data_IF_857668304079
#
_entry.id   IF_857668304079
#
_cell.length_a   1.000
_cell.length_b   1.000
_cell.length_c   1.000
_cell.angle_alpha   90.00
_cell.angle_beta   90.00
_cell.angle_gamma   90.00
#
_symmetry.space_group_name_H-M   'P 1'
#
loop_
_entity.id
_entity.type
_entity.pdbx_description
1 polymer ?
#
# COMPACT_ATOMS: atom_id res chain seq x y z
N UNK A 1 33.26 -4.83 -0.16
CA UNK A 1 32.52 -5.88 -0.75
C UNK A 1 30.94 -4.95 -0.44
N UNK A 2 30.68 -5.17 0.58
CA UNK A 2 29.19 -4.45 1.13
C UNK A 2 28.71 -3.23 0.46
N UNK A 3 29.06 -2.23 0.07
CA UNK A 3 28.35 -1.25 -0.29
C UNK A 3 28.32 -1.55 -2.12
N UNK A 4 28.90 -2.59 -2.52
CA UNK A 4 28.38 -2.98 -4.12
C UNK A 4 27.26 -4.18 -3.91
N UNK A 5 27.16 -4.83 -3.28
CA UNK A 5 26.09 -5.72 -2.11
C UNK A 5 25.08 -4.48 -1.90
N UNK A 6 25.25 -4.09 -1.24
CA UNK A 6 23.40 -3.20 -0.60
C UNK A 6 23.14 -2.24 -1.87
N UNK A 7 24.14 -1.25 -2.79
CA UNK A 7 23.58 -0.45 -3.78
C UNK A 7 22.92 -1.90 -4.88
N UNK A 8 23.35 -2.89 -5.08
CA UNK A 8 23.15 -3.66 -6.18
C UNK A 8 22.00 -4.18 -5.80
N UNK A 9 21.85 -4.56 -4.19
CA UNK A 9 20.60 -5.40 -3.66
C UNK A 9 19.18 -4.24 -3.85
N UNK A 10 19.22 -3.16 -3.31
CA UNK A 10 19.27 -1.95 -3.76
C UNK A 10 17.80 -1.64 -5.07
N UNK A 11 18.83 -1.41 -5.94
CA UNK A 11 18.59 -1.35 -7.48
C UNK A 11 17.84 -2.98 -8.23
N UNK A 12 18.11 -3.79 -8.04
CA UNK A 12 17.31 -5.19 -7.57
C UNK A 12 15.85 -5.06 -7.49
N UNK A 13 15.68 -4.69 -6.08
CA UNK A 13 14.77 -4.81 -5.18
C UNK A 13 13.70 -3.42 -6.32
N UNK A 14 14.28 -2.53 -6.57
CA UNK A 14 13.99 -1.29 -7.46
C UNK A 14 13.11 -1.51 -8.81
N UNK A 15 14.38 -2.35 -9.81
CA UNK A 15 13.69 -2.98 -10.62
C UNK A 15 12.77 -4.31 -10.33
N UNK A 16 12.79 -5.21 -9.28
CA UNK A 16 11.79 -5.70 -9.25
C UNK A 16 10.28 -5.63 -8.92
N UNK A 17 10.12 -4.51 -7.77
CA UNK A 17 9.30 -3.77 -7.88
C UNK A 17 8.76 -3.09 -8.71
N UNK A 18 8.97 -2.53 -9.75
CA UNK A 18 8.85 -1.40 -11.17
C UNK A 18 8.52 -2.34 -11.79
N UNK A 19 8.98 -4.17 -12.34
CA UNK A 19 8.32 -5.00 -13.03
C UNK A 19 7.22 -5.39 -12.59
N UNK A 20 6.98 -5.51 -11.19
CA UNK A 20 5.52 -6.43 -10.62
C UNK A 20 4.83 -5.18 -10.39
N UNK A 21 4.93 -3.56 -10.74
CA UNK A 21 4.28 -3.05 -10.20
C UNK A 21 3.94 -2.25 -8.43
N UNK A 22 4.81 -3.14 -7.52
CA UNK A 22 4.38 -2.79 -5.96
C UNK A 22 4.72 -1.17 -5.75
N UNK A 23 5.68 -0.99 -6.98
CA UNK A 23 6.65 0.80 -6.89
C UNK A 23 5.22 1.61 -7.00
N UNK A 24 4.32 1.42 -7.51
CA UNK A 24 3.11 2.53 -7.90
C UNK A 24 2.02 2.45 -6.52
N UNK A 25 2.27 1.82 -5.53
CA UNK A 25 2.41 2.43 -4.26
C UNK A 25 3.31 3.22 -3.48
N UNK A 26 2.25 4.58 -3.23
CA UNK A 26 3.12 5.18 -2.48
C UNK A 26 3.89 4.61 -0.73
N UNK A 27 3.03 3.82 -0.68
CA UNK A 27 3.42 3.17 0.62
C UNK A 27 5.07 2.30 0.59
N UNK A 28 5.58 1.90 -0.44
CA UNK A 28 6.36 0.93 -0.56
C UNK A 28 7.58 1.65 0.19
N UNK A 29 7.98 2.96 -0.20
CA UNK A 29 9.40 3.23 0.22
C UNK A 29 9.96 3.67 1.72
N UNK A 30 8.43 4.64 1.93
CA UNK A 30 7.84 4.63 3.60
C UNK A 30 8.35 2.83 4.08
N UNK A 31 8.00 1.61 4.15
CA UNK A 31 7.47 1.28 4.35
C UNK A 31 9.13 0.54 4.39
N UNK A 32 9.72 0.66 3.37
CA UNK A 32 11.39 0.11 3.36
C UNK A 32 12.44 1.14 4.52
N UNK A 33 11.91 2.26 4.54
CA UNK A 33 12.56 2.85 5.37
C UNK A 33 12.58 2.53 6.60
N UNK A 34 11.14 2.16 7.18
CA UNK A 34 10.81 2.04 8.43
C UNK A 34 11.59 0.70 8.32
N UNK A 35 11.17 -0.57 7.87
CA UNK A 35 11.76 -1.42 7.68
C UNK A 35 13.72 -1.47 8.13
N UNK A 36 14.26 -1.20 7.47
CA UNK A 36 15.54 -0.67 7.57
C UNK A 36 15.82 0.31 8.87
N UNK A 37 15.60 1.17 9.33
CA UNK A 37 15.48 1.32 10.67
C UNK A 37 15.59 1.05 11.74
N UNK A 38 14.60 -0.53 11.60
CA UNK A 38 14.25 -0.73 12.64
C UNK A 38 15.00 -2.04 13.10
N UNK A 39 16.43 -2.16 11.95
CA UNK A 39 17.06 -3.42 12.51
C UNK A 39 17.83 -2.61 13.58
N UNK A 40 18.36 -1.35 13.95
CA UNK A 40 18.98 -1.12 14.71
C UNK A 40 18.46 -1.46 16.21
N UNK A 41 17.47 -1.17 16.33
CA UNK A 41 16.81 -1.62 17.58
C UNK A 41 17.23 -3.11 17.46
N UNK A 42 16.82 -3.65 16.85
CA UNK A 42 16.87 -5.35 16.78
C UNK A 42 18.89 -6.23 16.90
N UNK A 43 19.76 -5.25 16.84
CA UNK A 43 21.19 -5.04 17.06
C UNK A 43 21.39 -4.74 18.42
N UNK A 44 20.31 -3.61 19.31
CA UNK A 44 19.98 -3.14 19.93
C UNK A 44 19.92 -4.37 21.36
N UNK A 45 18.88 -5.21 21.16
CA UNK A 45 18.30 -6.20 21.50
C UNK A 45 19.40 -7.00 21.40
N UNK A 46 19.91 -7.64 20.86
CA UNK A 46 21.00 -8.58 20.52
C UNK A 46 21.79 -8.46 21.39
N UNK A 47 22.39 -6.92 21.35
CA UNK A 47 23.68 -6.80 22.76
C UNK A 47 23.13 -6.63 24.17
N UNK A 48 22.04 -7.15 24.53
CA UNK A 48 21.71 -7.37 25.58
C UNK A 48 20.46 -5.84 26.18
N UNK A 49 20.31 -5.09 25.32
CA UNK A 49 19.48 -3.51 25.11
C UNK A 49 20.25 -2.41 25.68
N UNK A 50 21.72 -2.49 26.03
CA UNK A 50 22.33 -1.43 26.44
C UNK A 50 21.59 -0.06 25.37
N UNK A 51 22.00 -0.28 24.49
CA UNK A 51 21.79 0.85 23.17
C UNK A 51 20.22 1.19 22.80
N UNK A 52 19.58 0.64 23.27
CA UNK A 52 18.03 0.49 22.89
C UNK A 52 17.02 1.81 22.70
N UNK A 53 17.83 2.62 24.39
CA UNK A 53 16.62 4.18 24.28
C UNK A 53 16.97 4.72 23.42
N UNK A 54 18.56 4.75 22.80
CA UNK A 54 18.76 5.64 22.19
C UNK A 54 18.69 5.42 20.71
N UNK A 55 18.76 4.02 20.56
CA UNK A 55 18.13 3.51 18.76
C UNK A 55 16.93 3.84 18.22
N UNK A 56 15.96 3.30 19.21
CA UNK A 56 14.72 3.54 19.61
C UNK A 56 14.01 4.85 19.11
N UNK A 57 15.10 6.60 19.88
CA UNK A 57 15.33 7.30 19.69
C UNK A 57 15.61 8.09 17.90
N UNK A 58 16.43 7.33 17.78
CA UNK A 58 16.99 7.55 16.39
C UNK A 58 16.11 7.04 15.08
N UNK A 59 15.62 6.35 15.75
CA UNK A 59 14.24 5.44 14.43
C UNK A 59 12.79 5.87 14.73
N UNK A 60 12.46 6.61 15.89
CA UNK A 60 11.46 7.37 15.94
C UNK A 60 11.52 8.65 15.19
N UNK A 61 12.94 9.30 14.85
CA UNK A 61 12.83 10.41 14.05
C UNK A 61 12.86 9.96 12.14
N UNK A 62 13.23 8.87 12.01
CA UNK A 62 12.97 8.02 10.89
C UNK A 62 11.15 7.56 10.63
N UNK A 63 11.03 7.14 11.18
CA UNK A 63 9.52 6.72 11.30
C UNK A 63 8.64 7.87 11.28
N UNK A 64 8.86 8.60 11.69
CA UNK A 64 8.47 10.25 11.59
C UNK A 64 8.55 10.50 10.60
N UNK A 65 9.01 10.83 9.62
CA UNK A 65 9.36 11.23 8.77
C UNK A 65 8.75 10.51 7.48
N UNK A 66 9.10 9.02 7.27
CA UNK A 66 8.32 7.86 6.61
C UNK A 66 7.27 8.31 6.51
N UNK A 67 6.27 8.32 7.69
CA UNK A 67 4.85 8.90 7.81
C UNK A 67 4.33 10.20 7.42
N UNK A 68 5.07 11.54 7.83
CA UNK A 68 5.20 12.48 7.45
C UNK A 68 4.95 12.46 5.51
N UNK A 69 5.80 11.61 4.98
CA UNK A 69 6.40 11.65 3.56
C UNK A 69 4.85 10.77 2.99
N UNK A 70 4.91 9.52 3.56
CA UNK A 70 3.46 8.79 2.88
C UNK A 70 2.46 9.66 2.91
N UNK A 71 1.92 10.67 3.89
CA UNK A 71 1.09 11.39 4.15
C UNK A 71 1.33 12.81 3.16
N UNK A 72 2.46 13.42 3.22
CA UNK A 72 2.49 14.63 2.28
C UNK A 72 3.41 14.22 1.13
N UNK A 73 4.82 14.39 0.84
CA UNK A 73 5.23 14.66 -0.03
C UNK A 73 6.65 13.20 0.29
N UNK A 74 7.17 12.43 -0.89
CA UNK A 74 7.40 11.40 -1.01
C UNK A 74 8.83 11.71 -1.37
N UNK A 75 9.07 13.23 -1.40
CA UNK A 75 10.57 13.98 -1.29
C UNK A 75 11.13 13.45 0.00
N UNK A 76 10.51 13.39 1.30
CA UNK A 76 10.64 13.50 2.42
C UNK A 76 11.17 12.36 2.59
N UNK A 77 10.90 11.18 1.95
CA UNK A 77 11.12 9.48 2.08
C UNK A 77 12.63 9.41 1.46
N UNK A 78 12.64 10.41 0.34
CA UNK A 78 14.16 10.32 -1.03
C UNK A 78 15.25 11.04 0.28
N UNK A 79 14.78 12.17 1.12
CA UNK A 79 15.46 12.97 2.18
C UNK A 79 15.78 12.20 3.18
N UNK A 80 15.09 10.89 4.02
CA UNK A 80 15.03 10.74 4.94
C UNK A 80 15.54 9.16 4.50
N UNK A 81 15.62 8.39 3.25
CA UNK A 81 16.73 7.58 3.38
C UNK A 81 18.44 8.18 3.38
N UNK A 82 18.31 9.11 2.44
CA UNK A 82 19.11 9.78 2.21
C UNK A 82 20.43 9.98 3.77
N UNK A 83 19.31 10.70 4.37
CA UNK A 83 19.37 10.75 5.55
C UNK A 83 19.69 9.33 6.67
N UNK A 84 18.78 8.53 6.60
CA UNK A 84 19.61 7.56 7.62
C UNK A 84 20.76 6.74 6.60
N UNK A 85 20.91 6.89 5.41
CA UNK A 85 22.52 6.36 5.30
C UNK A 85 23.72 7.54 5.83
N UNK A 86 23.23 9.04 6.12
CA UNK A 86 24.12 9.66 6.75
C UNK A 86 24.22 9.37 8.04
N UNK A 87 23.11 8.99 8.77
CA UNK A 87 23.70 8.50 10.30
C UNK A 87 23.95 7.02 10.18
N UNK A 88 24.09 6.29 8.92
CA UNK A 88 25.21 5.01 9.50
C UNK A 88 26.23 5.58 9.44
N UNK A 89 26.57 6.52 8.40
CA UNK A 89 28.11 6.87 8.25
C UNK A 89 28.71 6.93 9.96
N UNK A 90 28.12 8.24 10.01
CA UNK A 90 28.10 8.43 12.13
C UNK A 90 28.00 7.82 13.08
N UNK A 91 27.09 6.75 12.82
CA UNK A 91 26.11 5.34 13.89
C UNK A 91 27.47 5.75 14.99
N UNK A 92 27.93 4.75 14.80
CA UNK A 92 29.79 4.50 15.91
C UNK A 92 30.22 5.32 16.43
N UNK A 93 30.01 6.72 16.07
CA UNK A 93 29.97 8.01 16.47
C UNK A 93 28.92 8.71 17.47
N UNK A 94 28.07 8.43 17.19
CA UNK A 94 26.75 8.85 18.02
C UNK A 94 26.02 7.95 18.99
N UNK A 95 25.83 6.29 18.54
CA UNK A 95 25.71 5.80 19.74
C UNK A 95 26.25 4.31 19.74
N UNK A 96 26.82 4.01 20.62
CA UNK A 96 27.61 2.81 20.72
C UNK A 96 26.96 1.78 21.35
N UNK A 97 26.85 0.82 19.73
CA UNK A 97 25.96 -0.48 20.10
C UNK A 97 26.98 -1.41 19.51
N UNK A 98 26.90 -2.89 20.26
CA UNK A 98 28.12 -3.73 19.97
C UNK A 98 27.40 -5.35 19.46
N UNK A 99 26.24 -4.94 19.10
CA UNK A 99 25.27 -5.76 18.51
C UNK A 99 25.62 -5.39 16.61
N UNK A 100 26.00 -4.29 16.73
CA UNK A 100 25.99 -3.67 15.32
C UNK A 100 27.34 -4.40 14.68
N UNK A 101 26.69 -5.10 13.60
CA UNK A 101 27.91 -5.77 12.59
C UNK A 101 28.74 -4.65 11.75
N UNK A 102 29.91 -4.72 11.83
CA UNK A 102 31.12 -4.09 11.41
C UNK A 102 30.81 -3.55 10.06
N UNK A 103 30.36 -4.55 9.48
CA UNK A 103 30.03 -4.32 7.75
C UNK A 103 28.47 -3.63 7.80
N UNK A 104 27.53 -3.25 8.57
CA UNK A 104 26.50 -2.94 8.26
C UNK A 104 25.86 -1.72 8.05
N UNK A 105 26.82 -0.73 8.48
CA UNK A 105 26.44 0.75 8.70
C UNK A 105 27.00 0.94 6.90
N UNK A 106 27.75 0.55 6.43
CA UNK A 106 28.42 0.53 5.39
C UNK A 106 27.60 -0.14 4.16
N UNK A 107 26.99 -1.51 4.49
CA UNK A 107 25.94 -2.05 3.77
C UNK A 107 24.59 -1.55 3.46
N UNK A 108 24.38 -0.67 4.83
CA UNK A 108 22.80 -0.15 4.88
C UNK A 108 22.82 1.25 3.62
N UNK A 109 23.95 2.07 4.40
CA UNK A 109 23.59 3.31 3.35
C UNK A 109 24.50 3.30 2.40
N UNK A 110 24.68 2.29 1.62
CA UNK A 110 24.99 1.75 0.51
C UNK A 110 23.80 1.58 -0.35
N UNK A 111 22.51 1.05 0.12
CA UNK A 111 21.24 0.56 -0.07
C UNK A 111 20.19 1.90 -0.17
N UNK A 112 20.40 2.22 0.78
CA UNK A 112 19.71 3.84 1.20
C UNK A 112 19.96 5.27 0.10
N UNK A 113 21.28 4.93 0.07
CA UNK A 113 21.94 5.89 -1.00
C UNK A 113 21.16 5.37 -2.54
N UNK A 114 21.02 4.12 -3.03
CA UNK A 114 20.57 3.51 -4.15
C UNK A 114 19.31 3.68 -4.35
N UNK A 115 17.82 3.33 -2.81
CA UNK A 115 17.07 3.32 -2.93
C UNK A 115 16.69 4.56 -2.87
N UNK A 116 17.13 5.91 -2.40
CA UNK A 116 16.72 6.97 -2.55
C UNK A 116 16.86 7.85 -3.88
N UNK A 117 17.93 7.10 -4.19
CA UNK A 117 18.34 7.99 -5.79
C UNK A 117 17.24 7.18 -7.13
N UNK A 118 17.25 5.79 -6.18
CA UNK A 118 16.12 4.78 -7.28
C UNK A 118 14.33 5.64 -7.32
N UNK A 119 14.23 5.98 -5.85
CA UNK A 119 13.43 6.97 -5.73
C UNK A 119 12.78 8.13 -6.13
N UNK A 120 14.21 9.02 -6.31
CA UNK A 120 14.26 10.06 -6.46
C UNK A 120 13.94 10.60 -8.38
N UNK A 121 14.41 9.05 -9.21
CA UNK A 121 14.67 9.05 -10.31
C UNK A 121 13.43 8.68 -10.82
N UNK A 122 12.37 7.82 -9.90
CA UNK A 122 10.57 7.54 -10.38
C UNK A 122 9.86 8.70 -9.92
N UNK A 123 10.19 9.96 -9.31
CA UNK A 123 9.65 10.74 -9.17
C UNK A 123 9.83 11.44 -9.98
N UNK A 124 10.88 11.98 -10.55
CA UNK A 124 11.52 13.14 -11.41
C UNK A 124 10.96 12.63 -13.25
N UNK A 125 10.52 11.35 -13.14
CA UNK A 125 10.19 10.81 -14.81
C UNK A 125 8.84 10.34 -13.96
N UNK A 126 8.17 11.09 -13.27
CA UNK A 126 6.41 11.39 -13.19
C UNK A 126 5.82 9.84 -13.52
N UNK A 127 6.45 8.74 -12.67
CA UNK A 127 6.22 7.36 -12.84
C UNK A 127 5.47 7.36 -11.63
N UNK A 128 5.54 8.00 -10.52
CA UNK A 128 5.07 8.32 -9.19
C UNK A 128 4.96 9.31 -9.00
N UNK A 129 4.16 10.03 -8.65
CA UNK A 129 3.94 11.62 -8.00
C UNK A 129 4.52 11.69 -6.65
N UNK A 130 4.82 12.88 -6.74
CA UNK A 130 5.22 12.89 -5.28
C UNK A 130 4.22 13.22 -4.27
N UNK A 131 3.24 14.01 -4.21
CA UNK A 131 2.12 14.80 -4.06
C UNK A 131 0.82 14.11 -3.65
N UNK A 132 0.88 13.94 -4.67
CA UNK A 132 -0.88 13.17 -4.55
C UNK A 132 -1.01 11.71 -3.76
N UNK A 133 -1.87 11.58 -3.49
CA UNK A 133 -1.46 10.68 -2.94
C UNK A 133 -2.51 9.67 -3.56
N UNK A 134 -1.41 8.17 -3.59
CA UNK A 134 -1.81 7.39 -4.09
C UNK A 134 -2.88 6.14 -4.29
N UNK A 135 -3.76 6.89 -3.38
CA UNK A 135 -5.17 6.42 -3.26
C UNK A 135 -6.21 6.51 -3.80
N UNK A 136 -6.10 5.18 -5.20
CA UNK A 136 -6.97 4.46 -5.90
C UNK A 136 -8.17 4.41 -5.20
N UNK A 137 -8.25 4.40 -3.84
CA UNK A 137 -9.47 3.78 -2.98
C UNK A 137 -10.21 5.48 -2.51
N UNK A 138 -9.22 6.61 -3.20
CA UNK A 138 -10.14 7.96 -2.56
C UNK A 138 -11.12 8.24 -3.92
N UNK A 139 -9.79 8.25 -5.34
CA UNK A 139 -10.47 8.28 -6.90
C UNK A 139 -12.18 7.77 -6.66
N UNK A 140 -11.54 6.03 -6.78
CA UNK A 140 -12.95 5.21 -7.07
C UNK A 140 -13.94 5.28 -5.59
N UNK A 141 -14.02 6.34 -4.75
CA UNK A 141 -14.67 6.61 -3.68
C UNK A 141 -15.96 6.81 -4.21
N UNK A 142 -16.31 8.10 -4.92
CA UNK A 142 -17.32 8.58 -5.76
C UNK A 142 -18.03 7.32 -6.02
N UNK A 143 -17.14 6.43 -7.27
CA UNK A 143 -17.99 5.54 -7.74
C UNK A 143 -18.50 4.06 -6.84
N UNK A 144 -17.59 4.05 -6.05
CA UNK A 144 -18.39 2.98 -4.76
C UNK A 144 -19.64 3.97 -3.80
N UNK A 145 -19.43 5.16 -3.70
CA UNK A 145 -20.35 5.55 -3.04
C UNK A 145 -21.90 5.61 -3.96
N UNK A 146 -21.51 6.17 -5.30
CA UNK A 146 -22.84 5.87 -6.34
C UNK A 146 -23.30 4.71 -6.45
N UNK A 147 -22.77 3.69 -6.69
CA UNK A 147 -23.12 1.85 -6.32
C UNK A 147 -23.99 1.56 -5.19
N UNK A 148 -23.07 2.45 -4.30
CA UNK A 148 -23.78 2.34 -2.62
C UNK A 148 -24.74 2.90 -2.63
N UNK A 149 -25.55 3.95 -3.16
CA UNK A 149 -26.61 4.60 -2.99
C UNK A 149 -27.49 4.27 -3.55
N UNK A 150 -27.28 3.74 -5.32
CA UNK A 150 -28.20 2.80 -5.92
C UNK A 150 -28.57 1.33 -5.01
N UNK A 151 -27.83 0.65 -4.48
CA UNK A 151 -28.32 -0.19 -3.56
C UNK A 151 -29.21 0.31 -2.76
N UNK A 152 -28.83 1.57 -1.92
CA UNK A 152 -30.19 2.03 -0.68
C UNK A 152 -31.17 2.78 -1.20
N UNK A 153 -31.48 2.70 -2.89
CA UNK A 153 -32.61 3.14 -3.69
C UNK A 153 -33.43 1.67 -4.26
N UNK A 154 -32.57 0.72 -4.66
CA UNK A 154 -33.07 -0.37 -5.00
C UNK A 154 -33.90 -1.15 -3.41
N UNK A 155 -33.05 -1.18 -2.74
CA UNK A 155 -34.33 -1.23 -1.25
C UNK A 155 -35.33 -0.63 -0.95
N UNK A 156 -35.44 0.22 -0.92
CA UNK A 156 -36.54 1.39 -0.74
C UNK A 156 -37.28 1.11 -1.78
N UNK A 157 -36.92 0.88 -3.09
CA UNK A 157 -37.73 0.69 -4.17
C UNK A 157 -38.65 -0.84 -3.90
N UNK A 158 -38.13 -1.54 -3.33
CA UNK A 158 -38.65 -3.29 -3.06
C UNK A 158 -37.62 -4.43 -3.56
N UNK A 159 -36.94 -3.83 -4.49
CA UNK A 159 -36.19 -4.50 -5.43
C UNK A 159 -34.85 -4.60 -4.96
N UNK A 160 -34.55 -5.81 -3.74
CA UNK A 160 -33.70 -6.49 -3.10
C UNK A 160 -32.32 -7.39 -3.80
N UNK A 161 -33.12 -7.92 -5.59
CA UNK A 161 -31.67 -8.14 -6.15
C UNK A 161 -31.16 -7.57 -7.14
N UNK A 162 -31.89 -6.42 -7.23
CA UNK A 162 -31.18 -4.66 -7.95
C UNK A 162 -30.08 -4.16 -6.65
N UNK A 163 -31.06 -4.02 -5.52
CA UNK A 163 -29.61 -3.80 -4.71
C UNK A 163 -28.41 -4.66 -3.97
N UNK A 164 -28.61 -6.23 -4.25
CA UNK A 164 -27.62 -7.01 -4.04
C UNK A 164 -26.88 -6.30 -5.58
N UNK A 165 -26.85 -6.40 -6.82
CA UNK A 165 -26.18 -6.29 -7.69
C UNK A 165 -25.57 -4.85 -7.93
N UNK A 166 -25.96 -4.07 -7.24
CA UNK A 166 -25.31 -2.82 -7.12
C UNK A 166 -24.01 -2.85 -5.83
N UNK A 167 -24.67 -3.86 -5.07
CA UNK A 167 -23.27 -4.18 -4.34
C UNK A 167 -22.04 -5.16 -4.55
N UNK A 168 -22.33 -5.89 -5.50
CA UNK A 168 -21.83 -6.70 -6.22
C UNK A 168 -20.71 -5.67 -7.09
N UNK A 169 -21.41 -4.65 -7.69
CA UNK A 169 -20.90 -3.41 -8.80
C UNK A 169 -19.73 -3.17 -7.86
N UNK A 170 -20.47 -2.37 -6.56
CA UNK A 170 -19.50 -1.62 -5.56
C UNK A 170 -17.84 -2.42 -5.02
N UNK A 171 -18.25 -3.75 -5.18
CA UNK A 171 -17.26 -4.61 -5.02
C UNK A 171 -16.19 -4.69 -5.81
N UNK A 172 -16.63 -4.66 -6.59
CA UNK A 172 -15.20 -4.84 -8.14
C UNK A 172 -15.33 -3.58 -7.99
N UNK A 173 -15.71 -2.09 -7.91
CA UNK A 173 -14.84 -0.89 -8.19
C UNK A 173 -13.94 -0.70 -6.54
N UNK A 174 -13.99 -1.16 -5.55
CA UNK A 174 -13.47 -1.36 -4.17
C UNK A 174 -12.79 -2.58 -4.35
N UNK A 175 -12.00 -3.22 -4.96
CA UNK A 175 -11.40 -4.35 -4.86
C UNK A 175 -9.61 -4.43 -4.42
N UNK A 176 -9.50 -3.08 -5.42
CA UNK A 176 -7.96 -2.87 -5.34
C UNK A 176 -8.07 -1.81 -3.77
N UNK A 177 -8.51 -1.58 -3.32
CA UNK A 177 -8.72 -0.52 -2.03
C UNK A 177 -9.19 -1.37 -0.94
N UNK A 178 -8.34 -2.48 0.44
CA UNK A 178 -8.58 -2.65 1.25
C UNK A 178 -10.04 -2.36 1.87
N UNK A 179 -9.81 -0.74 2.54
CA UNK A 179 -10.99 0.29 3.10
C UNK A 179 -12.18 -0.30 2.44
N UNK A 180 -12.12 0.12 0.92
CA UNK A 180 -13.34 -0.03 0.57
C UNK A 180 -14.05 -1.40 -0.28
N UNK A 181 -12.88 -2.52 0.10
CA UNK A 181 -13.29 -3.92 0.06
C UNK A 181 -13.75 -4.17 1.15
N UNK A 182 -13.19 -3.41 2.50
CA UNK A 182 -13.90 -4.35 3.60
C UNK A 182 -15.37 -3.64 4.13
N UNK A 183 -15.41 -1.97 3.36
CA UNK A 183 -16.40 -1.50 3.48
C UNK A 183 -17.79 -2.12 2.86
N UNK A 184 -17.51 -2.80 1.72
CA UNK A 184 -18.65 -3.10 1.10
C UNK A 184 -18.89 -4.66 1.40
N UNK A 185 -18.03 -6.00 1.68
CA UNK A 185 -18.50 -6.95 2.43
C UNK A 185 -19.21 -6.92 3.85
N UNK A 186 -18.98 -5.76 3.99
CA UNK A 186 -19.79 -5.04 5.55
C UNK A 186 -21.06 -5.02 5.07
N UNK A 187 -21.04 -3.59 4.16
CA UNK A 187 -22.35 -3.59 3.47
C UNK A 187 -23.37 -5.35 2.68
N UNK A 188 -22.32 -5.60 2.34
CA UNK A 188 -23.32 -6.83 1.94
C UNK A 188 -23.94 -8.08 3.31
N UNK A 189 -22.94 -8.01 4.18
CA UNK A 189 -23.38 -9.00 5.15
C UNK A 189 -24.63 -8.61 5.78
N UNK A 190 -24.93 -6.59 5.95
CA UNK A 190 -25.85 -6.19 6.76
C UNK A 190 -27.47 -6.00 5.78
N UNK A 191 -27.36 -6.50 4.22
CA UNK A 191 -28.04 -6.17 3.32
C UNK A 191 -28.50 -8.38 3.68
N UNK A 192 -27.84 -9.24 4.06
CA UNK A 192 -27.84 -10.11 3.74
C UNK A 192 -28.80 -10.70 5.09
N UNK A 193 -28.29 -10.17 6.21
CA UNK A 193 -28.74 -10.08 7.76
C UNK A 193 -30.72 -9.59 7.28
N UNK A 194 -30.59 -8.52 6.88
CA UNK A 194 -31.83 -7.90 6.62
C UNK A 194 -32.93 -8.80 5.59
N UNK A 195 -32.17 -9.37 4.37
CA UNK A 195 -33.12 -10.19 3.74
C UNK A 195 -33.20 -11.36 4.11
N UNK A 196 -32.81 -12.20 4.97
CA UNK A 196 -32.84 -13.30 6.44
C UNK A 196 -31.79 -14.49 4.82
N UNK A 197 -30.83 -13.96 4.77
CA UNK A 197 -29.59 -14.85 3.55
C UNK A 197 -28.45 -15.39 4.41
N UNK A 198 -29.01 -16.91 5.04
CA UNK A 198 -27.89 -17.29 6.15
C UNK A 198 -26.65 -17.88 5.12
N UNK A 199 -26.58 -18.09 3.83
CA UNK A 199 -25.40 -18.86 2.79
C UNK A 199 -24.52 -17.03 3.14
N UNK A 200 -25.50 -16.17 2.85
CA UNK A 200 -24.45 -14.95 2.44
C UNK A 200 -24.14 -14.20 3.82
N UNK A 201 -24.71 -14.10 4.67
CA UNK A 201 -24.29 -13.74 5.92
C UNK A 201 -22.83 -14.47 5.97
N UNK A 202 -22.97 -15.70 6.32
CA UNK A 202 -21.56 -16.70 6.48
C UNK A 202 -20.61 -16.81 5.30
N UNK A 203 -20.84 -16.72 4.60
CA UNK A 203 -19.94 -15.82 3.31
C UNK A 203 -19.34 -14.49 3.30
N UNK A 204 -19.52 -13.62 3.37
CA UNK A 204 -19.49 -12.54 3.82
C UNK A 204 -18.85 -11.99 5.57
N UNK A 205 -19.17 -13.07 6.56
CA UNK A 205 -18.28 -13.06 7.57
C UNK A 205 -16.38 -13.48 7.17
N UNK A 206 -16.87 -14.61 6.80
CA UNK A 206 -15.54 -15.48 5.98
C UNK A 206 -14.56 -14.35 5.27
N UNK A 207 -15.33 -13.41 4.63
CA UNK A 207 -14.75 -12.64 3.48
C UNK A 207 -14.02 -11.29 4.34
N UNK A 208 -15.09 -10.56 5.14
CA UNK A 208 -14.19 -9.99 6.10
C UNK A 208 -13.14 -9.97 6.76
N UNK A 209 -13.17 -11.26 7.62
CA UNK A 209 -11.78 -11.53 7.93
C UNK A 209 -10.68 -12.16 7.31
N UNK A 210 -10.74 -12.70 6.13
CA UNK A 210 -9.66 -12.92 5.12
C UNK A 210 -9.51 -11.90 4.58
N UNK A 211 -10.14 -10.69 4.45
CA UNK A 211 -9.49 -9.35 3.99
C UNK A 211 -8.79 -8.71 4.86
N UNK A 212 -9.30 -9.13 6.12
CA UNK A 212 -8.55 -8.31 7.40
C UNK A 212 -7.51 -8.93 7.85
N UNK A 213 -7.22 -9.95 7.47
CA UNK A 213 -6.22 -10.59 7.50
C UNK A 213 -5.14 -11.10 7.12
N UNK A 214 -5.10 -9.79 5.96
CA UNK A 214 -3.55 -9.49 5.36
C UNK A 214 -3.41 -10.55 4.41
N UNK A 215 -4.28 -11.78 3.78
CA UNK A 215 -3.90 -12.73 3.73
C UNK A 215 -3.34 -12.85 1.75
N UNK A 216 -3.07 -11.90 1.45
CA UNK A 216 -3.52 -10.95 0.21
C UNK A 216 -2.11 -11.09 -0.78
N UNK A 217 -1.65 -12.45 -0.63
CA UNK A 217 0.03 -12.39 -1.54
C UNK A 217 -0.57 -12.59 -3.21
N UNK A 218 -0.88 -11.51 -3.86
CA UNK A 218 -0.98 -10.93 -5.21
C UNK A 218 -2.02 -11.45 -6.18
N UNK A 219 -2.65 -12.71 -5.21
CA UNK A 219 -3.72 -12.89 -6.42
C UNK A 219 -5.24 -12.88 -5.83
N UNK A 220 -5.56 -11.67 -5.97
CA UNK A 220 -7.12 -11.69 -5.43
C UNK A 220 -7.59 -11.63 -6.73
N UNK A 221 -8.60 -12.48 -6.90
CA UNK A 221 -9.74 -12.44 -8.41
C UNK A 221 -9.96 -11.09 -8.74
N UNK A 222 -9.46 -10.59 -9.11
CA UNK A 222 -9.76 -9.26 -10.46
C UNK A 222 -11.71 -9.55 -11.03
N UNK A 223 -12.54 -8.78 -10.54
CA UNK A 223 -13.75 -8.94 -11.43
C UNK A 223 -14.63 -9.87 -10.16
N UNK A 224 -14.06 -10.43 -9.51
CA UNK A 224 -15.11 -11.22 -8.59
C UNK A 224 -16.47 -10.34 -7.35
N UNK A 225 -17.73 -10.53 -7.66
CA UNK A 225 -18.52 -9.85 -7.48
C UNK A 225 -18.57 -10.00 -5.85
N UNK A 226 -17.89 -10.72 -5.24
CA UNK A 226 -17.96 -10.48 -3.78
C UNK A 226 -18.85 -11.26 -3.04
N UNK A 227 -20.24 -12.27 -3.64
CA UNK A 227 -21.24 -12.83 -2.89
C UNK A 227 -20.64 -14.46 -2.77
N UNK A 228 -21.78 -14.78 -1.97
CA UNK A 228 -21.11 -16.12 -1.47
C UNK A 228 -21.86 -17.40 -2.39
N UNK A 229 -22.52 -17.42 -3.32
CA UNK A 229 -22.68 -18.09 -4.39
C UNK A 229 -21.62 -17.83 -5.15
N UNK A 230 -20.46 -17.18 -5.26
CA UNK A 230 -19.60 -17.53 -5.92
C UNK A 230 -18.30 -17.68 -5.07
N UNK A 231 -17.18 -18.61 -5.65
CA UNK A 231 -15.97 -18.61 -5.23
C UNK A 231 -14.90 -17.84 -4.81
N UNK A 232 -14.56 -17.59 -3.72
CA UNK A 232 -13.69 -16.03 -3.27
C UNK A 232 -12.53 -16.02 -3.90
N UNK A 233 -12.08 -17.35 -4.65
CA UNK A 233 -10.80 -17.26 -5.48
C UNK A 233 -11.28 -17.04 -7.00
N UNK A 234 -12.42 -17.14 -7.48
CA UNK A 234 -12.70 -16.85 -8.83
C UNK A 234 -12.79 -15.82 -9.62
N UNK A 235 -11.77 -15.80 -10.34
CA UNK A 235 -11.40 -14.36 -11.25
C UNK A 235 -12.41 -14.45 -12.56
N UNK A 236 -13.13 -13.27 -12.77
CA UNK A 236 -14.05 -12.93 -13.70
C UNK A 236 -13.64 -11.50 -14.37
N UNK A 237 -14.12 -11.47 -15.60
CA UNK A 237 -14.38 -10.42 -16.80
C UNK A 237 -15.17 -9.60 -16.15
N UNK A 238 -14.46 -8.27 -15.38
CA UNK A 238 -14.25 -6.83 -15.16
C UNK A 238 -15.35 -5.99 -16.26
N UNK A 239 -16.72 -5.94 -16.34
CA UNK A 239 -17.54 -5.03 -17.16
C UNK A 239 -17.05 -3.92 -17.75
N UNK A 240 -17.00 -3.45 -18.94
CA UNK A 240 -16.68 -2.56 -19.40
C UNK A 240 -16.56 -1.16 -18.95
N UNK A 241 -17.90 -0.91 -18.42
CA UNK A 241 -18.35 0.23 -17.86
C UNK A 241 -17.60 0.62 -16.59
N UNK A 242 -17.37 -0.10 -15.52
CA UNK A 242 -17.01 -0.68 -14.42
C UNK A 242 -15.07 -0.73 -14.67
N UNK A 243 -14.57 -1.26 -15.95
CA UNK A 243 -13.25 -1.17 -16.31
C UNK A 243 -12.68 0.27 -16.56
N UNK A 244 -13.86 1.15 -17.43
CA UNK A 244 -14.03 2.42 -17.51
C UNK A 244 -13.19 3.55 -16.14
N UNK A 245 -14.19 3.38 -15.24
CA UNK A 245 -14.50 3.69 -14.26
C UNK A 245 -12.89 3.83 -13.07
N UNK A 246 -12.71 1.83 -13.56
CA UNK A 246 -11.28 1.77 -12.35
C UNK A 246 -10.14 2.34 -13.34
N UNK A 247 -10.04 2.33 -14.74
CA UNK A 247 -8.84 3.20 -15.32
C UNK A 247 -8.77 4.73 -15.21
N UNK A 248 -10.06 5.35 -15.26
CA UNK A 248 -9.78 6.71 -14.72
C UNK A 248 -9.71 6.89 -13.39
N UNK A 249 -9.95 5.92 -12.22
CA UNK A 249 -9.00 6.42 -10.90
C UNK A 249 -7.77 6.01 -10.81
N UNK A 250 -7.22 5.08 -11.61
CA UNK A 250 -5.43 4.75 -11.87
C UNK A 250 -5.27 5.98 -13.12
N UNK A 251 -5.95 6.16 -13.82
CA UNK A 251 -4.70 7.16 -14.76
C UNK A 251 -5.33 8.34 -14.74
N UNK A 252 -5.24 9.38 -13.59
CA UNK A 252 -5.31 10.78 -13.10
C UNK A 252 -3.50 11.24 -13.25
N UNK A 253 -2.50 10.65 -13.37
CA UNK A 253 -1.11 10.88 -13.26
C UNK A 253 -1.36 11.26 -15.01
N UNK A 254 -1.97 11.03 -16.31
CA UNK A 254 -1.66 11.55 -17.90
C UNK A 254 -2.44 12.47 -17.98
N UNK A 255 -2.42 13.77 -17.37
CA UNK A 255 -1.96 14.85 -18.28
C UNK A 255 -1.15 15.43 -18.56
N UNK A 256 -0.60 15.02 -19.89
CA UNK A 256 0.53 15.80 -20.85
C UNK A 256 0.20 17.34 -20.94
N UNK A 257 1.25 17.92 -19.95
CA UNK A 257 0.75 19.45 -20.28
C UNK A 257 1.18 19.57 -21.83
N UNK A 258 0.24 20.31 -22.91
CA UNK A 258 0.35 20.15 -24.05
C UNK A 258 1.25 21.41 -24.20
N UNK A 259 2.55 21.07 -24.80
CA UNK A 259 3.16 22.04 -25.91
C UNK A 259 2.40 22.75 -26.53
N UNK A 260 1.75 24.13 -25.99
CA UNK A 260 0.87 24.34 -27.60
C UNK A 260 0.52 26.31 -27.06
N UNK A 261 0.64 26.97 -28.01
CA UNK A 261 1.21 28.27 -28.38
C UNK A 261 2.95 28.42 -27.63
#
# INVERSE_FOLDING_TARGET
MEYVVGAGLALGVGLFTTIAGLDRDRALYPAILIVIASYYDLFAVMDGGAALIAETGAIAVFLGAAVIGFRTSLWIVVAALVGHGLFDWYHGALIENAGVPAWWPMWCLSYDAAAGAYLAWRLLSGKIDATNPSSFGRRIHSSVEAELDAAKAAERDGDADKAFRHLERAHVLGQRSTVQHIRVHVRMLMWAVRHNQPREIKGQILRVLGASAGTWAGLLPEGNTGGANISGFKAMAIPEELAGQITAARTSLATPHGLGA
#
